data_IF_709703385173
#
_entry.id   IF_709703385173
#
_cell.length_a   1.000
_cell.length_b   1.000
_cell.length_c   1.000
_cell.angle_alpha   90.00
_cell.angle_beta   90.00
_cell.angle_gamma   90.00
#
_symmetry.space_group_name_H-M   'P 1'
#
loop_
_entity.id
_entity.type
_entity.pdbx_description
1 polymer ?
#
# COMPACT_ATOMS: atom_id res chain seq x y z
N UNK A 1 -72.08 9.89 -65.69
CA UNK A 1 -71.70 8.34 -65.04
C UNK A 1 -70.36 8.38 -65.66
N UNK A 2 -68.92 7.74 -64.90
CA UNK A 2 -67.74 7.51 -64.96
C UNK A 2 -67.21 7.34 -63.34
N UNK A 3 -67.11 6.33 -62.90
CA UNK A 3 -66.51 6.19 -61.13
C UNK A 3 -65.53 5.27 -61.83
N UNK A 4 -64.25 5.86 -61.31
CA UNK A 4 -62.50 4.91 -62.04
C UNK A 4 -62.86 3.99 -60.39
N UNK A 5 -62.60 3.08 -60.76
CA UNK A 5 -62.17 1.77 -59.83
C UNK A 5 -60.66 1.82 -59.75
N UNK A 6 -59.83 1.89 -58.53
CA UNK A 6 -58.66 1.80 -58.50
C UNK A 6 -58.50 0.36 -57.54
N UNK A 7 -57.33 -0.34 -58.05
CA UNK A 7 -57.73 -2.10 -57.30
C UNK A 7 -56.97 -1.61 -55.99
N UNK A 8 -57.38 -1.69 -54.93
CA UNK A 8 -57.10 -1.78 -53.38
C UNK A 8 -56.30 -3.19 -53.27
N UNK A 9 -55.88 -4.21 -54.61
CA UNK A 9 -55.47 -5.67 -53.99
C UNK A 9 -53.75 -5.52 -54.61
N UNK A 10 -53.31 -4.45 -54.84
CA UNK A 10 -51.73 -3.98 -55.14
C UNK A 10 -51.30 -3.53 -53.82
N UNK A 11 -51.47 -2.43 -53.34
CA UNK A 11 -51.08 -1.92 -52.08
C UNK A 11 -50.95 -2.98 -50.83
N UNK A 12 -51.79 -3.44 -50.85
CA UNK A 12 -51.70 -4.27 -49.54
C UNK A 12 -50.50 -5.34 -49.99
N UNK A 13 -50.36 -5.62 -50.69
CA UNK A 13 -49.42 -7.21 -51.39
C UNK A 13 -47.89 -6.20 -51.12
N UNK A 14 -48.12 -4.81 -51.49
CA UNK A 14 -46.47 -3.99 -50.86
C UNK A 14 -45.98 -4.05 -49.64
N UNK A 15 -46.99 -3.51 -49.06
CA UNK A 15 -46.80 -3.15 -47.88
C UNK A 15 -46.78 -4.67 -46.78
N UNK A 16 -47.35 -5.75 -47.61
CA UNK A 16 -46.95 -6.93 -46.88
C UNK A 16 -45.41 -7.32 -47.15
N UNK A 17 -44.85 -7.46 -48.33
CA UNK A 17 -43.60 -7.24 -48.49
C UNK A 17 -42.64 -6.57 -48.08
N UNK A 18 -43.14 -5.00 -47.50
CA UNK A 18 -41.82 -4.30 -47.08
C UNK A 18 -41.66 -4.60 -45.47
N UNK A 19 -43.46 -5.44 -44.30
CA UNK A 19 -43.44 -5.45 -43.77
C UNK A 19 -42.03 -6.80 -43.19
N UNK A 20 -42.51 -8.00 -44.17
CA UNK A 20 -41.62 -9.25 -43.92
C UNK A 20 -39.88 -9.00 -44.27
N UNK A 21 -39.75 -7.64 -45.14
CA UNK A 21 -38.45 -7.23 -45.33
C UNK A 21 -37.80 -6.64 -44.06
N UNK A 22 -38.34 -6.02 -43.49
CA UNK A 22 -38.08 -4.94 -41.87
C UNK A 22 -38.18 -6.03 -41.56
N UNK A 23 -38.66 -6.95 -41.22
CA UNK A 23 -38.80 -8.09 -39.94
C UNK A 23 -37.55 -9.12 -40.12
N UNK A 24 -37.36 -9.49 -41.64
CA UNK A 24 -36.36 -9.73 -41.42
C UNK A 24 -34.90 -9.01 -41.40
N UNK A 25 -34.60 -8.03 -41.63
CA UNK A 25 -33.59 -6.66 -41.50
C UNK A 25 -32.97 -6.67 -39.56
N UNK A 26 -34.89 -6.72 -39.04
CA UNK A 26 -34.41 -6.90 -37.53
C UNK A 26 -34.02 -7.81 -37.03
N UNK A 27 -34.65 -9.01 -37.24
CA UNK A 27 -33.93 -10.54 -37.11
C UNK A 27 -32.08 -10.63 -37.53
N UNK A 28 -31.71 -9.99 -38.82
CA UNK A 28 -30.73 -9.70 -39.40
C UNK A 28 -29.50 -8.95 -38.43
N UNK A 29 -30.20 -8.03 -37.96
CA UNK A 29 -29.35 -6.87 -37.04
C UNK A 29 -29.35 -7.60 -35.24
N UNK A 30 -30.09 -8.30 -34.72
CA UNK A 30 -30.48 -9.09 -33.99
C UNK A 30 -29.66 -9.91 -33.91
N UNK A 31 -29.65 -11.32 -34.89
CA UNK A 31 -28.40 -11.97 -35.25
C UNK A 31 -26.92 -11.52 -34.86
N UNK A 32 -26.42 -10.45 -35.76
CA UNK A 32 -25.40 -9.90 -35.98
C UNK A 32 -24.93 -9.27 -34.31
N UNK A 33 -26.16 -8.42 -33.88
CA UNK A 33 -25.53 -7.97 -32.18
C UNK A 33 -25.84 -9.41 -31.62
N UNK A 34 -26.38 -10.12 -31.51
CA UNK A 34 -25.89 -11.74 -30.35
C UNK A 34 -24.35 -11.90 -30.94
N UNK A 35 -23.98 -11.99 -32.23
CA UNK A 35 -23.02 -12.41 -32.92
C UNK A 35 -21.57 -11.77 -32.29
N UNK A 36 -21.55 -10.76 -32.66
CA UNK A 36 -20.97 -9.23 -31.60
C UNK A 36 -21.10 -9.89 -30.04
N UNK A 37 -21.83 -9.81 -29.37
CA UNK A 37 -21.98 -10.53 -27.84
C UNK A 37 -21.36 -11.68 -27.40
N UNK A 38 -21.24 -12.33 -28.39
CA UNK A 38 -20.70 -13.64 -28.18
C UNK A 38 -19.57 -13.80 -28.65
N UNK A 39 -19.16 -12.84 -29.49
CA UNK A 39 -17.71 -12.71 -29.81
C UNK A 39 -16.83 -11.57 -28.91
N UNK A 40 -17.57 -11.15 -28.21
CA UNK A 40 -17.30 -10.25 -26.85
C UNK A 40 -16.79 -11.06 -25.77
N UNK A 41 -17.22 -12.30 -25.29
CA UNK A 41 -16.70 -13.71 -24.37
C UNK A 41 -17.54 -13.44 -23.28
N UNK A 42 -18.64 -13.02 -23.06
CA UNK A 42 -19.65 -12.23 -21.57
C UNK A 42 -20.13 -13.51 -21.50
N UNK A 43 -20.31 -14.45 -21.83
CA UNK A 43 -21.35 -16.13 -21.24
C UNK A 43 -21.20 -16.74 -22.46
N UNK A 44 -19.56 -17.41 -22.18
CA UNK A 44 -19.67 -19.04 -22.57
C UNK A 44 -19.50 -19.47 -21.19
N UNK A 45 -20.27 -20.87 -21.11
CA UNK A 45 -19.69 -21.56 -19.64
C UNK A 45 -18.71 -22.27 -20.44
N UNK A 46 -17.32 -22.12 -20.16
CA UNK A 46 -16.14 -23.03 -20.73
C UNK A 46 -16.05 -24.29 -19.56
N UNK A 47 -16.70 -25.15 -20.19
CA UNK A 47 -16.71 -26.49 -19.77
C UNK A 47 -15.58 -27.17 -19.38
N UNK A 48 -14.76 -26.49 -20.49
CA UNK A 48 -12.61 -26.67 -20.39
C UNK A 48 -11.85 -26.63 -19.18
N UNK A 49 -12.63 -25.48 -18.37
CA UNK A 49 -12.58 -24.78 -17.15
C UNK A 49 -12.66 -26.13 -16.10
N UNK A 50 -13.87 -26.49 -16.15
CA UNK A 50 -14.40 -27.35 -14.81
C UNK A 50 -13.48 -28.83 -15.40
N UNK A 51 -13.41 -29.33 -16.70
CA UNK A 51 -12.86 -30.51 -16.64
C UNK A 51 -11.29 -30.25 -16.36
N UNK A 52 -10.93 -28.88 -16.52
CA UNK A 52 -9.37 -28.83 -15.56
C UNK A 52 -9.05 -28.37 -14.42
N UNK A 53 -10.67 -28.09 -13.23
CA UNK A 53 -10.58 -28.34 -12.23
C UNK A 53 -10.26 -29.88 -11.45
N UNK A 54 -10.77 -30.91 -12.38
CA UNK A 54 -11.02 -32.79 -11.93
C UNK A 54 -9.89 -32.61 -11.95
N UNK A 55 -8.84 -32.12 -13.12
CA UNK A 55 -7.32 -32.76 -13.68
C UNK A 55 -6.45 -32.46 -12.38
N UNK A 56 -6.65 -31.11 -12.30
CA UNK A 56 -5.95 -30.66 -10.90
C UNK A 56 -6.24 -30.98 -9.68
N UNK A 57 -7.20 -32.13 -9.57
CA UNK A 57 -7.60 -33.13 -8.04
C UNK A 57 -5.97 -34.04 -8.27
N UNK A 58 -5.58 -34.32 -8.80
CA UNK A 58 -4.61 -35.40 -8.68
C UNK A 58 -3.49 -35.32 -9.04
N UNK A 59 -3.41 -33.77 -9.08
CA UNK A 59 -1.26 -33.54 -9.14
C UNK A 59 -0.54 -32.32 -8.41
N UNK A 60 -1.50 -31.61 -7.76
CA UNK A 60 -1.24 -31.23 -6.17
C UNK A 60 -1.58 -30.99 -4.90
N UNK A 61 -1.05 -31.83 -3.88
CA UNK A 61 -2.20 -31.29 -3.05
C UNK A 61 -2.62 -30.40 -2.30
N UNK A 62 -2.05 -29.21 -2.53
CA UNK A 62 -1.89 -27.91 -1.55
C UNK A 62 -2.77 -26.72 -2.17
N UNK A 63 -3.36 -26.96 -3.25
CA UNK A 63 -4.32 -26.05 -3.70
C UNK A 63 -5.83 -25.82 -2.78
N UNK A 64 -6.23 -25.42 -1.89
CA UNK A 64 -7.67 -25.48 -0.88
C UNK A 64 -8.62 -24.60 -2.01
N UNK A 65 -9.27 -25.08 -3.54
CA UNK A 65 -10.13 -24.77 -4.27
C UNK A 65 -11.18 -24.62 -3.50
N UNK A 66 -11.27 -24.81 -2.58
CA UNK A 66 -12.63 -24.61 -1.61
C UNK A 66 -12.75 -23.16 -1.03
N UNK A 67 -11.68 -22.94 -0.54
CA UNK A 67 -11.34 -21.36 0.15
C UNK A 67 -11.59 -20.54 -1.29
N UNK A 68 -10.52 -20.62 -2.30
CA UNK A 68 -11.04 -19.93 -3.76
C UNK A 68 -13.00 -19.64 -3.73
N UNK A 69 -12.89 -20.83 -4.07
CA UNK A 69 -14.29 -21.17 -4.15
C UNK A 69 -15.50 -20.30 -3.09
N UNK A 70 -15.18 -20.27 -1.85
CA UNK A 70 -15.78 -19.83 -0.75
C UNK A 70 -15.95 -18.27 -0.77
N UNK A 71 -14.72 -17.58 -1.30
CA UNK A 71 -14.32 -16.09 -1.73
C UNK A 71 -15.12 -15.90 -2.48
N UNK A 72 -15.11 -16.59 -3.76
CA UNK A 72 -15.65 -16.55 -4.75
C UNK A 72 -17.57 -16.54 -5.14
N UNK A 73 -18.12 -17.16 -4.35
CA UNK A 73 -18.96 -17.41 -3.75
C UNK A 73 -19.89 -16.10 -3.06
N UNK A 74 -18.77 -15.76 -1.73
CA UNK A 74 -19.51 -14.66 -1.23
C UNK A 74 -19.34 -13.58 -2.36
N UNK A 75 -18.58 -12.96 -2.96
CA UNK A 75 -18.95 -12.02 -3.89
C UNK A 75 -19.93 -12.07 -4.67
N UNK A 76 -20.31 -13.56 -5.29
CA UNK A 76 -20.99 -13.63 -6.04
C UNK A 76 -22.55 -13.76 -5.43
N UNK A 77 -22.73 -14.11 -3.82
CA UNK A 77 -23.88 -13.87 -3.14
C UNK A 77 -23.71 -11.95 -3.09
N UNK A 78 -22.94 -11.56 -2.56
CA UNK A 78 -23.05 -9.88 -2.48
C UNK A 78 -23.49 -9.28 -3.64
N UNK A 79 -22.94 -9.67 -4.64
CA UNK A 79 -23.56 -9.06 -6.26
C UNK A 79 -25.21 -9.68 -6.46
N UNK A 80 -25.98 -10.76 -5.97
CA UNK A 80 -26.98 -11.02 -6.22
C UNK A 80 -27.79 -10.17 -5.52
N UNK A 81 -27.24 -9.68 -4.04
CA UNK A 81 -28.32 -9.12 -3.11
C UNK A 81 -27.98 -7.76 -3.86
N UNK A 82 -26.95 -7.41 -4.23
CA UNK A 82 -27.23 -5.66 -4.84
C UNK A 82 -28.24 -5.72 -6.10
N UNK A 83 -27.78 -6.63 -6.83
CA UNK A 83 -28.97 -6.42 -8.10
C UNK A 83 -30.60 -7.02 -7.66
N UNK A 84 -30.66 -7.40 -6.70
CA UNK A 84 -31.74 -7.75 -5.76
C UNK A 84 -32.50 -6.23 -5.32
N UNK A 85 -31.51 -5.72 -4.36
CA UNK A 85 -31.72 -4.50 -4.21
C UNK A 85 -32.37 -3.10 -4.76
N UNK A 86 -31.41 -3.21 -6.62
CA UNK A 86 -31.72 -2.28 -7.40
C UNK A 86 -32.64 -2.50 -8.62
N UNK A 87 -32.96 -3.77 -8.35
CA UNK A 87 -34.24 -4.27 -9.15
C UNK A 87 -35.59 -3.79 -8.51
N UNK A 88 -35.46 -4.63 -7.17
CA UNK A 88 -36.86 -3.96 -5.84
C UNK A 88 -36.94 -2.37 -6.43
N UNK A 89 -35.86 -1.62 -6.01
CA UNK A 89 -35.95 -0.02 -6.31
C UNK A 89 -36.48 0.40 -7.54
N UNK A 90 -35.77 -0.09 -8.60
CA UNK A 90 -36.45 -0.31 -9.41
C UNK A 90 -37.77 0.23 -9.79
N UNK A 91 -38.52 -1.08 -9.70
CA UNK A 91 -39.86 -1.52 -9.17
C UNK A 91 -40.21 -0.65 -8.64
N UNK A 92 -39.84 0.13 -7.47
CA UNK A 92 -41.00 1.14 -6.86
C UNK A 92 -41.03 2.68 -7.36
N UNK A 93 -40.07 2.52 -8.01
CA UNK A 93 -39.83 3.85 -9.05
C UNK A 93 -41.21 3.95 -9.87
N UNK A 94 -40.89 2.62 -10.65
CA UNK A 94 -41.96 2.59 -11.65
C UNK A 94 -43.19 2.44 -11.40
N UNK A 95 -43.44 2.09 -9.76
CA UNK A 95 -44.89 2.72 -9.48
C UNK A 95 -44.99 3.62 -9.32
N UNK A 96 -44.06 4.66 -8.76
CA UNK A 96 -44.55 6.03 -7.39
C UNK A 96 -43.86 7.19 -8.38
N UNK A 97 -43.60 6.50 -9.53
CA UNK A 97 -43.10 7.98 -10.16
C UNK A 97 -42.41 9.03 -9.18
N UNK A 98 -41.40 8.78 -8.90
CA UNK A 98 -40.75 9.31 -8.10
C UNK A 98 -38.84 9.80 -8.54
N UNK A 99 -38.44 10.30 -7.91
CA UNK A 99 -37.05 10.74 -8.49
C UNK A 99 -35.77 10.14 -7.03
N UNK A 100 -35.08 9.44 -8.06
CA UNK A 100 -33.77 8.42 -7.20
C UNK A 100 -33.04 9.34 -6.12
N UNK A 101 -33.57 8.83 -4.64
CA UNK A 101 -32.61 9.62 -3.73
C UNK A 101 -30.62 9.10 -3.73
N UNK A 102 -30.27 10.35 -3.96
CA UNK A 102 -29.21 10.63 -3.87
C UNK A 102 -27.89 9.94 -2.56
N UNK A 103 -28.91 9.84 -1.65
CA UNK A 103 -28.62 9.41 -0.10
C UNK A 103 -28.33 7.51 -0.44
N UNK A 104 -29.43 7.25 -0.96
CA UNK A 104 -29.70 5.55 -1.40
C UNK A 104 -28.65 5.27 -2.07
N UNK A 105 -28.57 5.87 -3.20
CA UNK A 105 -27.45 5.79 -4.41
C UNK A 105 -26.30 5.30 -3.44
N UNK A 106 -25.59 6.08 -2.60
CA UNK A 106 -24.09 6.51 -2.40
C UNK A 106 -24.42 5.32 -0.89
N UNK A 107 -25.06 5.16 -0.60
CA UNK A 107 -25.20 4.12 0.67
C UNK A 107 -25.65 2.91 0.56
N UNK A 108 -26.32 2.06 -0.46
CA UNK A 108 -26.88 0.95 -0.45
C UNK A 108 -26.79 0.52 -2.04
N UNK A 109 -26.05 1.47 -3.03
CA UNK A 109 -25.56 0.82 -4.28
C UNK A 109 -23.90 1.32 -4.31
N UNK A 110 -23.43 2.64 -4.27
CA UNK A 110 -22.17 2.79 -4.31
C UNK A 110 -21.32 2.36 -3.47
N UNK A 111 -21.75 2.13 -2.14
CA UNK A 111 -20.86 1.25 -1.02
C UNK A 111 -20.43 0.10 -1.10
N UNK A 112 -21.55 -0.51 -1.18
CA UNK A 112 -21.45 -1.71 -1.41
C UNK A 112 -20.84 -2.59 -2.84
N UNK A 113 -21.04 -1.53 -4.04
CA UNK A 113 -20.30 -1.80 -5.23
C UNK A 113 -18.98 -1.85 -5.12
N UNK A 114 -18.35 -0.91 -4.70
CA UNK A 114 -16.95 -0.22 -4.22
C UNK A 114 -16.45 -1.70 -3.16
N UNK A 115 -17.44 -2.06 -2.25
CA UNK A 115 -16.83 -3.47 -1.25
C UNK A 115 -16.60 -4.96 -2.15
N UNK A 116 -17.47 -4.77 -3.26
CA UNK A 116 -17.48 -5.99 -3.66
C UNK A 116 -16.12 -5.72 -5.25
N UNK A 117 -16.40 -4.70 -5.60
CA UNK A 117 -15.29 -4.60 -6.79
C UNK A 117 -13.83 -4.17 -5.65
N UNK A 118 -13.60 -4.45 -4.54
CA UNK A 118 -12.62 -4.18 -3.54
C UNK A 118 -12.62 -5.95 -3.41
N UNK A 119 -13.12 -6.58 -3.17
CA UNK A 119 -13.37 -8.01 -2.89
C UNK A 119 -12.52 -8.73 -4.39
N UNK A 120 -13.14 -8.56 -5.11
CA UNK A 120 -12.88 -9.20 -6.46
C UNK A 120 -11.64 -9.29 -7.09
N UNK A 121 -10.77 -7.97 -6.71
CA UNK A 121 -9.47 -7.54 -7.10
C UNK A 121 -8.60 -8.11 -6.37
N UNK A 122 -8.91 -7.97 -5.22
CA UNK A 122 -8.16 -9.43 -3.67
C UNK A 122 -8.18 -10.67 -4.13
N UNK A 123 -8.96 -11.32 -5.22
CA UNK A 123 -8.89 -12.56 -5.31
C UNK A 123 -7.72 -12.70 -6.33
N UNK A 124 -6.43 -13.29 -6.09
CA UNK A 124 -5.51 -13.54 -6.64
C UNK A 124 -5.68 -15.18 -6.83
N UNK A 125 -6.20 -15.26 -8.97
CA UNK A 125 -6.13 -16.28 -9.29
C UNK A 125 -4.75 -17.03 -9.55
N UNK A 126 -3.84 -18.27 -9.21
CA UNK A 126 -2.58 -17.95 -9.65
C UNK A 126 -2.35 -18.16 -10.64
N UNK A 127 -1.08 -17.68 -11.30
CA UNK A 127 -0.44 -17.78 -12.32
C UNK A 127 0.08 -18.63 -12.95
N UNK A 128 -0.32 -19.61 -14.06
CA UNK A 128 0.55 -21.16 -13.78
C UNK A 128 1.86 -20.20 -14.77
N UNK A 129 2.99 -20.17 -13.79
CA UNK A 129 4.16 -19.93 -14.85
C UNK A 129 4.79 -21.49 -14.69
N UNK A 130 5.50 -21.73 -15.76
CA UNK A 130 5.91 -23.41 -16.05
C UNK A 130 6.16 -24.02 -15.61
N UNK A 131 5.98 -25.01 -14.57
CA UNK A 131 6.44 -26.19 -14.64
C UNK A 131 7.75 -26.46 -14.38
N UNK A 132 8.45 -25.31 -14.15
CA UNK A 132 10.60 -26.06 -13.60
C UNK A 132 10.96 -25.04 -12.57
N UNK A 133 9.73 -24.32 -11.67
CA UNK A 133 10.32 -23.59 -10.26
C UNK A 133 9.86 -25.15 -8.86
N UNK A 134 10.80 -25.83 -8.76
CA UNK A 134 10.62 -26.29 -7.32
C UNK A 134 10.73 -25.64 -6.53
N UNK A 135 8.89 -24.51 -6.11
CA UNK A 135 8.86 -24.25 -4.87
C UNK A 135 9.20 -24.86 -3.92
N UNK A 136 10.40 -24.41 -2.89
CA UNK A 136 10.79 -25.45 -1.73
C UNK A 136 9.74 -24.96 -0.56
N UNK A 137 8.38 -26.11 -0.46
CA UNK A 137 7.51 -25.91 0.37
C UNK A 137 8.69 -25.65 1.92
N UNK A 138 7.81 -24.46 2.50
CA UNK A 138 8.75 -24.13 3.46
C UNK A 138 7.37 -24.71 4.79
N UNK A 139 8.38 -25.93 5.40
CA UNK A 139 7.06 -26.79 6.54
C UNK A 139 6.65 -25.42 7.25
N UNK A 140 7.29 -24.39 7.81
CA UNK A 140 6.60 -23.73 8.53
C UNK A 140 5.33 -22.94 7.79
N UNK A 141 5.51 -22.55 6.66
CA UNK A 141 3.98 -22.00 6.05
C UNK A 141 2.72 -22.81 6.19
N UNK A 142 2.74 -23.93 5.89
CA UNK A 142 2.09 -24.84 5.84
C UNK A 142 1.87 -25.80 7.21
N UNK A 143 2.14 -25.22 8.02
CA UNK A 143 2.09 -25.78 9.88
C UNK A 143 0.59 -24.82 10.12
N UNK A 144 0.17 -24.01 9.88
CA UNK A 144 -0.61 -22.76 9.97
C UNK A 144 -2.53 -23.08 9.14
N UNK A 145 -3.40 -23.24 9.53
CA UNK A 145 -4.70 -23.56 8.94
C UNK A 145 -5.04 -22.72 8.57
N UNK A 146 -4.98 -21.29 9.24
CA UNK A 146 -5.44 -19.88 9.05
C UNK A 146 -4.92 -19.16 7.75
N UNK A 147 -5.47 -18.91 6.82
CA UNK A 147 -5.03 -18.01 5.15
C UNK A 147 -4.73 -17.00 5.99
N UNK A 148 -5.01 -16.26 7.03
CA UNK A 148 -4.48 -14.89 7.45
C UNK A 148 -3.18 -15.02 7.75
N UNK A 149 -2.94 -16.11 8.79
CA UNK A 149 -1.72 -16.18 9.02
C UNK A 149 -0.67 -16.64 8.04
N UNK A 150 -1.15 -17.46 7.27
CA UNK A 150 -0.58 -18.17 6.05
C UNK A 150 0.22 -16.82 4.86
N UNK A 151 -0.53 -16.17 4.83
CA UNK A 151 -0.56 -14.79 3.83
C UNK A 151 0.72 -13.75 4.73
N UNK A 152 0.48 -13.64 6.22
CA UNK A 152 1.25 -12.74 6.89
C UNK A 152 2.41 -13.09 6.99
N UNK A 153 2.85 -15.09 6.98
CA UNK A 153 4.48 -15.05 7.20
C UNK A 153 4.69 -15.67 5.52
N UNK A 154 4.24 -15.67 4.97
CA UNK A 154 4.90 -15.99 3.47
C UNK A 154 5.62 -14.72 2.76
N UNK A 155 6.75 -14.73 2.65
CA UNK A 155 7.38 -13.93 2.26
C UNK A 155 7.01 -12.99 1.02
N UNK A 156 7.07 -11.73 1.11
CA UNK A 156 6.95 -11.16 -0.29
C UNK A 156 7.22 -10.51 -1.03
N UNK A 157 7.61 -10.85 -2.54
CA UNK A 157 7.92 -10.65 -3.38
C UNK A 157 8.30 -9.48 -4.12
N UNK A 158 9.41 -8.61 -4.49
CA UNK A 158 9.64 -7.25 -4.70
C UNK A 158 8.99 -6.91 -6.09
N UNK A 159 7.99 -6.42 -6.65
CA UNK A 159 7.33 -6.41 -7.65
C UNK A 159 8.42 -6.44 -9.02
N UNK A 160 9.49 -5.61 -8.58
CA UNK A 160 10.17 -5.59 -10.28
C UNK A 160 10.92 -5.99 -9.70
N UNK A 161 11.62 -7.27 -9.42
CA UNK A 161 12.00 -8.40 -9.05
C UNK A 161 13.61 -8.38 -8.73
N UNK A 162 14.02 -6.91 -8.31
CA UNK A 162 14.98 -5.89 -7.92
C UNK A 162 15.51 -5.93 -7.02
N UNK A 163 16.31 -6.11 -5.89
CA UNK A 163 16.49 -5.41 -4.75
C UNK A 163 15.72 -4.26 -4.21
N UNK A 164 15.39 -4.34 -3.14
CA UNK A 164 14.08 -3.55 -2.43
C UNK A 164 15.58 -2.04 -1.75
N UNK A 165 14.87 -1.29 -0.96
CA UNK A 165 15.32 0.07 0.09
C UNK A 165 16.45 -1.45 0.94
N UNK A 166 16.71 -2.30 1.32
CA UNK A 166 16.69 -2.88 2.60
C UNK A 166 17.99 -3.82 2.45
N UNK A 167 17.91 -3.89 0.95
CA UNK A 167 19.12 -4.71 0.39
C UNK A 167 18.69 -6.49 0.21
N UNK A 168 17.50 -6.26 0.19
CA UNK A 168 16.35 -7.60 0.35
C UNK A 168 16.05 -7.86 -0.89
N UNK A 169 15.67 -9.34 -1.36
CA UNK A 169 15.21 -9.65 -2.97
C UNK A 169 13.19 -9.95 -2.11
N UNK A 170 13.12 -10.00 -1.00
CA UNK A 170 12.04 -10.11 -0.62
C UNK A 170 11.87 -9.66 0.64
N UNK A 171 10.72 -9.13 1.44
CA UNK A 171 10.37 -8.74 2.11
C UNK A 171 10.04 -10.11 3.44
N UNK A 172 10.26 -10.67 4.68
CA UNK A 172 10.35 -11.43 5.42
C UNK A 172 9.17 -10.76 6.31
N UNK A 173 8.43 -11.46 7.33
CA UNK A 173 7.64 -10.63 8.30
C UNK A 173 7.97 -11.28 9.69
N UNK A 174 7.53 -10.45 10.57
CA UNK A 174 7.98 -10.52 12.09
C UNK A 174 7.73 -11.33 12.68
N UNK A 175 7.95 -12.70 12.83
CA UNK A 175 7.73 -13.99 13.67
C UNK A 175 9.22 -14.23 14.37
N UNK A 176 8.94 -14.74 15.44
CA UNK A 176 10.44 -15.51 16.61
C UNK A 176 11.03 -16.65 15.39
N UNK A 177 9.64 -17.66 15.20
CA UNK A 177 10.21 -19.00 14.29
C UNK A 177 11.17 -18.41 13.18
N UNK A 178 11.44 -17.15 12.47
CA UNK A 178 12.43 -16.81 11.27
C UNK A 178 13.98 -16.41 12.16
N UNK A 179 14.21 -16.68 13.69
CA UNK A 179 15.35 -16.34 13.84
C UNK A 179 15.76 -17.75 14.29
N UNK A 180 15.13 -18.90 13.80
CA UNK A 180 15.45 -20.25 13.90
C UNK A 180 15.96 -20.12 12.23
N UNK A 181 16.17 -19.91 11.66
CA UNK A 181 16.39 -20.33 10.14
C UNK A 181 17.47 -19.17 9.91
N UNK A 182 17.95 -18.31 11.08
CA UNK A 182 19.02 -17.59 11.11
C UNK A 182 19.73 -17.73 12.63
N UNK A 183 19.87 -19.25 13.04
CA UNK A 183 20.15 -19.27 13.84
C UNK A 183 21.56 -19.16 14.09
N UNK A 184 22.75 -19.07 12.97
CA UNK A 184 24.04 -18.56 13.28
C UNK A 184 24.85 -16.87 14.07
N UNK A 185 23.68 -16.58 13.02
CA UNK A 185 23.72 -15.12 13.31
C UNK A 185 23.32 -14.80 14.28
N UNK A 186 21.78 -15.13 14.75
CA UNK A 186 21.78 -15.05 16.39
C UNK A 186 22.53 -15.49 17.31
N UNK A 187 23.01 -16.44 17.18
CA UNK A 187 24.04 -17.42 18.33
C UNK A 187 25.24 -16.18 18.23
N UNK A 188 25.56 -15.67 17.27
CA UNK A 188 26.30 -14.24 17.51
C UNK A 188 26.37 -13.29 17.66
N UNK A 189 24.82 -12.83 17.51
CA UNK A 189 24.19 -11.96 18.26
C UNK A 189 24.32 -11.86 19.65
N UNK A 190 23.95 -13.42 20.33
CA UNK A 190 23.88 -13.72 21.52
C UNK A 190 25.10 -13.87 22.29
N UNK A 191 26.24 -13.64 21.85
CA UNK A 191 27.45 -14.05 22.50
C UNK A 191 27.79 -13.09 23.19
N UNK A 192 27.72 -12.74 24.45
CA UNK A 192 27.90 -11.75 25.50
C UNK A 192 27.85 -12.09 26.70
N UNK A 193 28.60 -11.61 27.75
CA UNK A 193 28.72 -12.00 29.14
C UNK A 193 28.18 -10.32 29.43
N UNK A 194 26.94 -11.36 30.47
CA UNK A 194 25.90 -10.53 31.28
C UNK A 194 26.54 -9.16 31.51
N UNK A 195 26.13 -8.27 31.71
CA UNK A 195 26.63 -6.83 32.70
C UNK A 195 28.34 -6.33 31.37
N UNK A 196 28.42 -7.02 30.41
CA UNK A 196 29.85 -6.67 29.99
C UNK A 196 28.97 -5.92 28.47
N UNK A 197 29.99 -5.24 28.09
CA UNK A 197 29.58 -4.05 26.96
C UNK A 197 29.09 -5.15 25.66
N UNK A 198 28.17 -5.25 24.91
CA UNK A 198 27.78 -5.46 23.58
C UNK A 198 28.40 -4.56 22.60
N UNK A 199 28.38 -6.29 21.49
CA UNK A 199 29.43 -5.70 20.51
C UNK A 199 28.76 -4.51 19.76
N UNK A 200 29.56 -4.29 19.01
CA UNK A 200 29.47 -3.38 18.17
C UNK A 200 29.09 -4.09 16.41
N UNK A 201 27.70 -4.66 16.67
CA UNK A 201 26.78 -5.08 15.49
C UNK A 201 25.59 -4.67 14.88
N UNK A 202 25.54 -3.25 15.28
CA UNK A 202 23.96 -3.22 14.68
C UNK A 202 23.38 -3.62 13.23
N UNK A 203 24.87 -3.51 12.68
CA UNK A 203 24.31 -4.52 11.19
C UNK A 203 23.90 -5.37 10.90
N UNK A 204 24.62 -6.50 12.14
CA UNK A 204 23.85 -7.89 12.48
C UNK A 204 22.67 -7.56 12.80
N UNK A 205 22.41 -6.55 13.81
CA UNK A 205 20.85 -6.97 14.36
C UNK A 205 20.09 -5.93 13.53
N UNK A 206 20.13 -5.12 12.87
CA UNK A 206 19.15 -4.63 11.32
C UNK A 206 19.11 -6.10 10.48
N UNK A 207 20.07 -6.87 9.97
CA UNK A 207 20.26 -7.95 9.21
C UNK A 207 19.07 -9.16 9.75
N UNK A 208 19.23 -9.40 10.64
CA UNK A 208 18.15 -10.16 11.86
C UNK A 208 16.80 -9.88 11.69
N UNK A 209 16.45 -8.42 11.92
CA UNK A 209 15.31 -7.82 11.71
C UNK A 209 14.44 -8.13 10.42
N UNK A 210 15.62 -7.33 10.18
CA UNK A 210 15.17 -7.32 8.08
C UNK A 210 14.53 -8.43 7.42
N UNK A 211 15.55 -9.74 8.15
CA UNK A 211 14.70 -11.29 7.47
C UNK A 211 13.31 -11.68 8.39
N UNK A 212 13.53 -10.80 9.57
CA UNK A 212 11.83 -11.43 10.27
C UNK A 212 12.12 -11.67 11.39
N UNK A 213 13.51 -11.64 11.71
CA UNK A 213 13.92 -12.05 12.99
C UNK A 213 13.72 -10.83 14.30
N UNK A 214 12.88 -10.95 14.71
CA UNK A 214 12.35 -9.53 15.68
C UNK A 214 10.92 -9.85 16.23
N UNK A 215 11.05 -9.62 17.48
CA UNK A 215 11.75 -8.54 18.27
C UNK A 215 13.06 -9.51 18.63
N UNK A 216 14.76 -8.82 18.44
CA UNK A 216 15.58 -9.53 19.09
C UNK A 216 15.85 -9.41 20.91
N UNK A 217 16.52 -10.66 21.09
CA UNK A 217 16.74 -10.98 22.18
C UNK A 217 17.55 -10.66 23.62
N UNK A 218 18.54 -9.32 22.62
CA UNK A 218 19.51 -9.32 23.48
C UNK A 218 19.25 -7.82 24.66
N UNK A 219 19.35 -8.07 25.87
CA UNK A 219 18.51 -7.31 26.68
C UNK A 219 19.87 -6.78 27.83
N UNK A 220 20.81 -7.61 27.98
CA UNK A 220 21.51 -7.93 29.42
C UNK A 220 23.21 -7.50 29.25
N UNK A 221 23.31 -6.44 27.85
CA UNK A 221 24.52 -6.32 28.03
C UNK A 221 24.09 -4.47 28.07
N UNK A 222 25.46 -4.15 28.29
CA UNK A 222 25.78 -1.91 27.99
C UNK A 222 25.96 -1.74 26.77
N UNK A 223 24.97 -1.44 26.34
CA UNK A 223 25.21 -0.50 24.77
C UNK A 223 26.37 0.26 24.79
N UNK A 224 27.41 0.37 23.79
CA UNK A 224 28.59 1.06 23.83
C UNK A 224 27.89 2.56 23.29
N UNK A 225 28.01 3.63 23.81
CA UNK A 225 28.12 4.68 23.49
C UNK A 225 29.02 5.54 22.76
N UNK A 226 29.29 6.53 22.23
CA UNK A 226 29.89 7.30 21.61
C UNK A 226 31.41 7.50 22.85
N UNK A 227 32.76 7.41 22.17
CA UNK A 227 33.57 7.73 23.59
C UNK A 227 33.76 9.33 23.83
N UNK A 228 32.97 10.06 22.84
CA UNK A 228 33.33 11.16 23.05
C UNK A 228 31.42 11.76 23.16
N UNK A 229 31.40 12.30 24.61
CA UNK A 229 30.20 12.96 24.80
C UNK A 229 30.05 14.93 24.78
N UNK A 230 29.46 14.76 23.41
CA UNK A 230 29.39 16.31 23.90
C UNK A 230 27.99 16.65 24.48
N UNK A 231 27.65 18.01 24.82
CA UNK A 231 26.14 17.98 25.45
C UNK A 231 25.78 18.27 23.60
N UNK A 232 24.27 17.89 23.79
CA UNK A 232 23.57 18.45 22.38
C UNK A 232 23.22 19.89 22.49
N UNK A 233 22.84 20.26 21.28
CA UNK A 233 22.50 21.62 20.17
C UNK A 233 21.01 21.81 21.45
N UNK A 234 20.67 23.07 21.95
CA UNK A 234 19.67 23.44 22.23
C UNK A 234 18.81 23.04 21.09
N UNK A 235 16.89 22.80 21.66
CA UNK A 235 16.25 22.12 20.34
C UNK A 235 16.32 22.95 19.34
N UNK A 236 16.25 24.59 19.58
CA UNK A 236 15.66 25.61 19.16
C UNK A 236 16.80 25.38 17.22
N UNK A 237 18.26 25.09 18.11
CA UNK A 237 18.92 24.93 17.05
C UNK A 237 19.59 23.06 16.34
N UNK A 238 19.14 22.63 17.38
CA UNK A 238 19.68 21.24 16.29
C UNK A 238 18.24 20.45 15.44
N UNK A 239 17.27 21.04 15.64
CA UNK A 239 16.15 21.11 14.06
C UNK A 239 17.23 20.99 13.05
N UNK A 240 18.16 22.27 12.84
CA UNK A 240 18.56 22.72 11.00
C UNK A 240 20.48 22.87 11.41
N UNK A 241 20.95 22.51 12.46
CA UNK A 241 22.37 22.34 12.15
C UNK A 241 22.47 20.80 12.62
N UNK A 242 24.16 20.04 11.86
CA UNK A 242 23.96 19.00 11.89
C UNK A 242 24.96 19.08 13.64
N UNK A 243 24.42 17.90 14.34
CA UNK A 243 25.13 17.42 15.20
C UNK A 243 26.32 17.01 14.59
N UNK A 244 27.64 17.07 16.18
CA UNK A 244 28.66 16.84 15.57
C UNK A 244 28.67 15.62 15.34
N UNK A 245 29.91 14.80 14.75
CA UNK A 245 30.00 13.22 14.26
C UNK A 245 30.59 12.63 15.01
N UNK A 246 31.35 13.40 16.28
CA UNK A 246 31.68 12.83 17.11
C UNK A 246 30.48 12.17 18.23
N UNK A 247 29.73 12.43 17.95
CA UNK A 247 28.52 11.55 19.10
C UNK A 247 27.82 10.36 18.38
N UNK A 248 28.29 10.30 17.41
CA UNK A 248 27.95 9.26 16.29
C UNK A 248 29.17 7.84 16.20
N UNK A 249 28.47 6.87 16.17
CA UNK A 249 29.81 4.92 16.05
C UNK A 249 29.31 4.98 14.81
N UNK A 250 30.66 5.50 14.60
CA UNK A 250 31.10 5.10 13.05
C UNK A 250 31.47 3.87 12.25
N UNK A 251 31.96 2.59 13.27
CA UNK A 251 32.81 1.77 12.85
C UNK A 251 32.04 0.54 11.79
N UNK A 252 30.69 0.77 11.65
CA UNK A 252 30.22 0.04 10.70
C UNK A 252 29.54 0.58 9.41
N UNK A 253 29.87 2.27 9.66
CA UNK A 253 29.95 2.84 7.96
C UNK A 253 30.85 2.85 7.38
N UNK A 254 30.66 3.04 5.98
CA UNK A 254 31.80 3.40 5.56
C UNK A 254 32.50 5.26 5.27
N UNK A 255 31.12 5.99 5.39
CA UNK A 255 31.71 7.00 6.31
C UNK A 255 31.96 7.25 7.02
N UNK A 256 32.71 8.24 7.69
CA UNK A 256 33.55 8.67 9.51
C UNK A 256 32.63 9.95 9.75
N UNK A 257 32.63 10.54 9.27
CA UNK A 257 31.50 11.77 9.42
C UNK A 257 30.77 12.09 8.85
N UNK A 258 29.76 13.29 8.93
CA UNK A 258 28.74 13.62 8.09
C UNK A 258 28.68 14.20 6.75
N UNK A 259 30.20 14.85 6.83
CA UNK A 259 30.62 15.29 5.22
C UNK A 259 30.57 14.63 4.54
N UNK A 260 30.86 13.47 4.40
CA UNK A 260 31.35 12.23 3.86
C UNK A 260 30.27 11.81 3.49
N UNK A 261 29.05 11.93 3.89
CA UNK A 261 27.60 11.10 3.40
C UNK A 261 26.74 12.44 2.24
N UNK A 262 27.71 13.66 2.37
CA UNK A 262 27.17 14.74 1.27
C UNK A 262 26.65 14.14 -0.40
N UNK A 263 25.69 14.64 -0.65
CA UNK A 263 25.77 14.37 -2.43
C UNK A 263 26.29 14.59 -3.13
N UNK A 264 27.48 15.24 -3.17
CA UNK A 264 28.54 15.33 -3.65
C UNK A 264 29.71 13.90 -3.93
N UNK A 265 29.66 12.72 -2.81
CA UNK A 265 30.18 12.30 -2.66
C UNK A 265 29.67 10.89 -3.11
N UNK A 266 30.04 10.05 -4.20
CA UNK A 266 29.58 8.79 -4.80
C UNK A 266 30.24 7.53 -4.24
N UNK A 267 31.42 7.76 -2.94
CA UNK A 267 31.09 6.59 -2.30
C UNK A 267 30.71 6.97 -0.66
N UNK A 268 29.49 7.34 -0.51
CA UNK A 268 29.05 7.79 0.89
C UNK A 268 28.20 6.49 1.50
N UNK A 269 28.24 5.43 0.64
CA UNK A 269 27.44 4.28 1.05
C UNK A 269 25.93 3.76 0.92
N UNK A 270 25.03 5.26 0.79
CA UNK A 270 24.08 5.02 0.38
C UNK A 270 23.77 6.09 -0.76
N UNK A 271 22.41 5.78 -1.09
CA UNK A 271 22.32 6.70 -2.59
C UNK A 271 20.62 6.77 -2.47
N UNK A 272 19.92 6.71 -1.82
CA UNK A 272 18.26 6.86 -1.75
C UNK A 272 17.77 8.06 -1.16
N UNK A 273 18.71 8.72 0.05
CA UNK A 273 18.26 10.50 -0.07
C UNK A 273 19.01 10.94 0.13
N UNK A 274 19.67 11.44 -1.11
CA UNK A 274 20.80 12.36 -1.88
C UNK A 274 21.16 13.18 -0.18
N UNK A 275 20.11 14.09 -0.52
CA UNK A 275 20.41 15.39 0.44
C UNK A 275 20.10 15.16 1.84
N UNK A 276 19.79 14.32 2.47
CA UNK A 276 19.40 14.11 3.85
C UNK A 276 20.05 14.88 4.64
N UNK A 277 21.58 15.11 4.68
CA UNK A 277 22.56 15.25 5.62
C UNK A 277 22.90 16.94 4.93
N UNK A 278 22.02 17.56 4.15
CA UNK A 278 22.13 18.71 3.59
C UNK A 278 21.26 19.93 4.06
N UNK A 279 21.31 20.28 5.63
CA UNK A 279 20.15 20.86 6.48
C UNK A 279 19.81 21.83 5.61
N UNK A 280 20.87 23.03 5.14
CA UNK A 280 19.89 24.00 3.92
C UNK A 280 19.17 23.42 3.23
N UNK A 281 19.50 22.52 2.95
CA UNK A 281 18.16 21.97 1.46
C UNK A 281 16.79 21.61 2.48
N UNK A 282 16.61 20.51 3.40
CA UNK A 282 15.85 20.16 4.20
C UNK A 282 14.91 21.32 4.76
N UNK A 283 15.89 22.27 5.50
CA UNK A 283 15.01 23.48 5.89
C UNK A 283 13.89 23.65 4.81
N UNK A 284 13.98 23.75 3.68
CA UNK A 284 12.76 24.44 2.40
C UNK A 284 11.48 23.40 2.67
N UNK A 285 11.82 22.29 2.79
CA UNK A 285 11.15 21.23 2.45
C UNK A 285 9.90 21.35 3.22
N UNK A 286 8.46 21.73 2.59
CA UNK A 286 7.12 21.88 2.92
C UNK A 286 6.51 23.29 3.53
N UNK A 287 7.95 23.96 3.06
CA UNK A 287 7.36 25.48 3.42
C UNK A 287 7.04 26.64 2.36
N UNK A 288 7.73 26.63 1.28
CA UNK A 288 7.41 26.85 0.24
C UNK A 288 6.96 25.85 -0.84
N UNK A 289 5.90 26.24 -2.00
CA UNK A 289 5.62 25.33 -2.95
C UNK A 289 6.45 25.24 -3.82
N UNK A 290 7.22 23.74 -3.88
CA UNK A 290 7.80 23.77 -4.94
C UNK A 290 8.19 23.53 -6.13
N UNK A 291 8.97 23.46 -6.99
CA UNK A 291 8.40 22.97 -9.09
C UNK A 291 7.70 22.14 -8.84
N UNK A 292 7.40 21.28 -8.02
CA UNK A 292 6.41 19.97 -8.16
C UNK A 292 5.03 20.28 -8.01
N UNK A 293 4.03 20.41 -8.47
CA UNK A 293 2.51 20.80 -8.14
C UNK A 293 1.66 19.43 -6.93
N UNK A 294 2.35 18.20 -6.65
CA UNK A 294 1.94 17.38 -5.70
C UNK A 294 2.61 17.78 -4.08
N UNK A 295 3.38 18.74 -3.86
CA UNK A 295 3.98 19.15 -2.59
C UNK A 295 2.61 19.76 -2.02
N UNK A 296 2.31 18.89 -0.43
CA UNK A 296 1.42 20.04 0.01
C UNK A 296 2.09 20.40 1.44
N UNK A 297 1.86 21.92 1.49
CA UNK A 297 2.59 22.54 2.67
C UNK A 297 1.95 22.33 3.94
N UNK A 298 2.70 21.88 4.99
CA UNK A 298 2.76 21.85 6.58
C UNK A 298 1.25 22.39 7.48
N UNK A 299 1.34 23.97 6.70
CA UNK A 299 0.47 25.16 7.01
C UNK A 299 -0.77 24.43 6.81
N UNK A 300 -0.57 24.30 5.42
CA UNK A 300 -2.18 24.04 4.69
C UNK A 300 -3.05 22.52 4.98
N UNK A 301 -1.93 21.73 5.34
CA UNK A 301 -2.22 20.27 6.29
C UNK A 301 -2.68 20.46 8.01
N UNK A 302 -1.92 21.44 8.81
CA UNK A 302 -2.42 21.37 9.77
C UNK A 302 -3.92 22.60 10.22
N UNK A 303 -4.16 23.25 8.90
CA UNK A 303 -5.44 24.36 8.48
C UNK A 303 -6.76 23.32 8.08
N UNK A 304 -6.59 21.98 7.56
CA UNK A 304 -7.74 21.26 7.30
C UNK A 304 -7.98 20.95 8.77
N UNK A 305 -7.32 20.67 9.94
CA UNK A 305 -7.72 20.35 11.54
C UNK A 305 -7.38 20.88 12.04
N UNK A 306 -7.55 22.26 12.27
CA UNK A 306 -6.72 23.07 13.35
C UNK A 306 -6.98 22.78 15.25
N UNK A 307 -5.51 22.82 15.55
CA UNK A 307 -5.20 22.82 16.93
C UNK A 307 -5.61 21.04 17.55
N UNK A 308 -5.93 19.98 16.55
CA UNK A 308 -6.55 18.63 16.18
C UNK A 308 -5.20 17.80 16.29
N UNK A 309 -4.06 18.25 15.44
CA UNK A 309 -2.99 17.45 15.34
C UNK A 309 -1.78 17.81 16.04
N UNK A 310 -1.50 16.36 16.82
CA UNK A 310 -0.51 17.12 18.29
C UNK A 310 0.65 16.08 18.12
N UNK A 311 0.10 15.14 17.91
CA UNK A 311 0.84 13.17 17.62
C UNK A 311 0.56 12.74 16.35
N UNK A 312 1.93 12.26 16.01
CA UNK A 312 2.32 11.65 14.83
C UNK A 312 3.49 10.48 14.12
N UNK A 313 3.13 10.01 13.43
CA UNK A 313 4.24 8.82 12.84
C UNK A 313 4.45 9.53 11.09
N UNK A 314 5.86 9.48 11.42
CA UNK A 314 6.50 9.48 10.01
C UNK A 314 7.06 8.40 9.57
N UNK A 315 6.74 7.36 8.89
CA UNK A 315 6.98 6.74 8.11
C UNK A 315 7.85 6.45 6.78
N UNK A 316 8.83 7.19 6.85
CA UNK A 316 9.74 7.61 5.92
C UNK A 316 11.14 6.99 6.38
N UNK A 317 11.74 6.93 4.84
CA UNK A 317 13.67 7.14 5.75
C UNK A 317 13.89 8.29 5.46
N UNK A 318 14.47 9.06 6.15
CA UNK A 318 15.52 10.40 6.74
C UNK A 318 15.67 10.68 7.77
N UNK A 319 16.51 11.88 7.81
CA UNK A 319 17.00 12.63 9.16
C UNK A 319 16.16 13.03 10.28
N UNK A 320 14.85 12.71 9.69
CA UNK A 320 13.81 13.11 10.98
C UNK A 320 13.38 14.59 10.34
N UNK A 321 13.83 15.08 8.82
CA UNK A 321 13.21 16.47 8.51
C UNK A 321 11.51 16.88 8.57
N UNK A 322 10.90 15.96 8.45
CA UNK A 322 9.22 16.00 8.75
C UNK A 322 9.02 16.22 10.53
N UNK A 323 9.96 15.78 10.78
CA UNK A 323 9.49 15.76 12.62
C UNK A 323 10.14 17.07 12.82
N UNK A 324 11.12 17.27 12.46
CA UNK A 324 11.56 18.89 12.74
C UNK A 324 10.35 19.83 12.58
N UNK A 325 9.77 19.73 11.08
CA UNK A 325 9.35 21.07 10.84
C UNK A 325 8.42 20.92 11.65
N UNK A 326 7.43 19.76 11.85
CA UNK A 326 5.90 19.72 12.83
C UNK A 326 6.40 20.22 14.12
N UNK A 327 7.59 20.02 14.84
CA UNK A 327 8.22 20.55 16.00
C UNK A 327 8.13 21.64 16.01
N UNK A 328 8.15 22.83 15.39
CA UNK A 328 7.92 24.35 15.01
C UNK A 328 6.85 24.27 15.15
N UNK A 329 5.55 23.64 14.98
CA UNK A 329 4.05 23.85 15.48
C UNK A 329 3.61 23.06 16.34
N UNK A 330 4.40 22.31 17.40
CA UNK A 330 4.06 21.86 18.52
C UNK A 330 3.61 20.51 18.39
N UNK A 331 3.49 20.07 17.03
CA UNK A 331 3.15 18.47 16.98
C UNK A 331 4.69 17.78 16.76
N UNK A 332 4.19 16.54 18.34
CA UNK A 332 5.22 15.86 18.60
C UNK A 332 5.20 14.41 17.36
N UNK A 333 6.75 14.17 16.24
CA UNK A 333 6.10 13.02 15.56
C UNK A 333 7.45 11.98 15.68
N UNK A 334 6.96 10.64 15.88
CA UNK A 334 8.21 9.44 16.01
C UNK A 334 8.05 9.19 14.42
N UNK A 335 9.54 8.96 14.17
CA UNK A 335 9.74 9.07 13.07
C UNK A 335 10.72 7.36 13.00
N UNK A 336 9.74 6.29 11.93
CA UNK A 336 10.57 5.31 11.56
C UNK A 336 12.17 5.60 11.07
N UNK A 337 12.63 4.44 11.52
CA UNK A 337 14.18 4.76 11.02
C UNK A 337 15.01 3.87 11.19
N UNK A 338 15.64 3.60 10.02
CA UNK A 338 16.63 2.42 10.35
C UNK A 338 18.09 2.80 9.48
N UNK A 339 19.64 1.65 9.82
CA UNK A 339 20.57 2.39 9.59
C UNK A 339 21.33 1.67 8.28
N UNK A 340 20.65 2.28 7.31
CA UNK A 340 21.15 2.25 5.86
C UNK A 340 22.37 2.76 5.11
N UNK A 341 23.57 2.42 5.53
CA UNK A 341 24.28 3.00 5.47
C UNK A 341 24.97 4.16 5.81
N UNK A 342 23.80 5.15 6.62
CA UNK A 342 24.32 6.28 7.98
C UNK A 342 23.66 5.81 8.86
N UNK A 343 24.01 6.95 9.38
CA UNK A 343 23.47 6.41 10.95
C UNK A 343 22.24 7.60 11.27
N UNK A 344 20.97 7.36 10.91
CA UNK A 344 19.79 7.54 10.89
C UNK A 344 19.26 7.77 12.23
N UNK A 345 19.18 6.81 12.83
CA UNK A 345 18.54 6.68 13.99
C UNK A 345 19.32 7.62 15.26
N UNK A 346 20.47 7.80 14.78
CA UNK A 346 21.49 8.50 15.98
C UNK A 346 21.07 9.47 15.27
N UNK A 347 21.18 10.71 14.36
CA UNK A 347 20.91 11.60 14.11
C UNK A 347 20.08 12.53 14.23
N UNK A 348 18.49 11.95 13.79
CA UNK A 348 17.08 11.79 14.49
C UNK A 348 17.12 12.02 16.12
N UNK A 349 18.00 11.17 17.05
CA UNK A 349 17.87 11.59 18.51
C UNK A 349 19.01 12.86 18.69
N UNK A 350 20.01 12.93 18.18
CA UNK A 350 20.60 13.94 18.32
C UNK A 350 20.05 15.60 17.78
N UNK A 351 19.17 15.71 17.07
CA UNK A 351 18.23 16.75 16.73
C UNK A 351 17.50 16.72 17.76
N UNK A 352 17.42 15.79 18.87
CA UNK A 352 16.05 16.10 19.88
C UNK A 352 14.58 15.29 19.21
N UNK A 353 15.11 14.77 18.13
CA UNK A 353 14.05 14.35 17.81
C UNK A 353 13.40 12.58 18.41
N UNK A 354 12.39 11.84 18.05
CA UNK A 354 11.92 10.63 18.05
C UNK A 354 12.16 9.99 17.29
N UNK A 355 13.73 8.86 17.24
CA UNK A 355 13.31 7.66 16.60
C UNK A 355 12.99 6.54 16.78
N UNK A 356 11.92 5.44 15.77
CA UNK A 356 11.40 4.23 15.88
C UNK A 356 12.07 3.50 15.55
N UNK A 357 12.92 2.27 15.97
CA UNK A 357 13.89 1.30 15.53
C UNK A 357 12.76 0.48 14.81
N UNK A 358 12.47 0.36 13.47
CA UNK A 358 11.66 -0.49 13.01
C UNK A 358 11.62 -0.63 11.58
N UNK A 359 11.40 -2.15 10.63
CA UNK A 359 10.95 -2.63 9.53
C UNK A 359 10.01 -1.78 8.83
N UNK A 360 10.05 -2.27 7.71
CA UNK A 360 8.46 -2.15 7.02
C UNK A 360 7.15 -3.28 7.64
N UNK A 361 8.00 -4.29 7.33
CA UNK A 361 7.30 -5.35 7.81
C UNK A 361 7.02 -5.72 9.17
N UNK A 362 7.01 -5.05 10.25
CA UNK A 362 6.81 -5.74 11.81
C UNK A 362 5.74 -4.12 12.09
N UNK A 363 4.52 -5.56 12.84
CA UNK A 363 3.43 -4.18 13.12
C UNK A 363 3.81 -3.23 13.95
N UNK A 364 3.08 -2.16 13.75
CA UNK A 364 3.33 -0.91 14.26
C UNK A 364 3.36 -1.50 16.19
N UNK A 365 4.51 -0.59 16.98
CA UNK A 365 4.58 -0.88 18.41
C UNK A 365 3.47 0.17 18.78
N UNK A 366 2.95 0.10 18.50
CA UNK A 366 1.70 1.56 18.81
C UNK A 366 0.09 0.73 19.30
N UNK A 367 -0.21 1.37 20.09
CA UNK A 367 -1.87 1.31 20.65
C UNK A 367 -2.58 1.64 19.52
N UNK A 368 -4.12 1.01 19.83
CA UNK A 368 -5.00 1.13 18.14
C UNK A 368 -5.51 2.75 18.34
N UNK A 369 -5.67 3.71 17.31
CA UNK A 369 -6.79 4.88 17.42
C UNK A 369 -5.94 5.71 18.16
N UNK A 370 -5.02 5.92 18.15
CA UNK A 370 -3.61 6.81 19.00
C UNK A 370 -3.28 8.05 18.52
N UNK A 371 -3.05 7.72 16.76
CA UNK A 371 -2.39 8.87 16.32
C UNK A 371 -2.97 9.98 15.16
N UNK A 372 -3.07 10.69 15.61
CA UNK A 372 -3.58 12.01 14.43
C UNK A 372 -3.29 12.18 13.40
N UNK A 373 -2.17 11.95 12.92
CA UNK A 373 -1.39 11.64 11.77
C UNK A 373 -0.63 10.96 11.63
N UNK A 374 -0.65 10.12 10.15
CA UNK A 374 0.62 9.36 9.72
C UNK A 374 1.14 10.04 8.24
N UNK A 375 2.18 9.95 8.48
CA UNK A 375 3.28 10.51 6.84
C UNK A 375 3.74 10.09 6.45
N UNK A 376 4.10 10.24 5.36
CA UNK A 376 5.06 9.39 4.54
C UNK A 376 5.45 9.74 3.25
N UNK A 377 6.79 9.40 3.09
CA UNK A 377 7.58 10.45 1.76
C UNK A 377 8.60 9.51 1.16
N UNK A 378 7.95 9.45 -0.07
CA UNK A 378 9.22 8.33 -1.20
C UNK A 378 9.64 7.33 -0.83
N UNK A 379 9.54 6.54 0.69
CA UNK A 379 9.58 5.77 0.95
C UNK A 379 9.53 4.11 0.55
N UNK A 380 7.87 4.26 -0.22
CA UNK A 380 6.56 3.31 -0.55
C UNK A 380 7.18 3.55 -2.46
N UNK A 381 8.35 3.42 -2.66
CA UNK A 381 8.17 3.52 -4.10
C UNK A 381 7.73 2.08 -4.82
N UNK A 382 7.50 2.30 -5.82
CA UNK A 382 6.18 1.35 -6.45
C UNK A 382 7.28 0.26 -6.35
N UNK A 383 7.67 -0.54 -5.99
CA UNK A 383 8.96 -1.82 -5.83
C UNK A 383 7.64 -2.46 -4.69
N UNK A 384 6.92 -2.17 -3.86
CA UNK A 384 6.59 -2.69 -3.00
C UNK A 384 5.14 -3.75 -2.94
N UNK A 385 5.33 -4.70 -2.85
CA UNK A 385 4.09 -5.53 -3.27
C UNK A 385 2.86 -5.32 -2.55
N UNK A 386 1.46 -5.68 -3.51
CA UNK A 386 -0.01 -5.07 -2.95
C UNK A 386 -0.39 -5.87 -1.75
N UNK A 387 0.14 -7.41 -1.34
CA UNK A 387 -0.06 -7.92 -0.30
C UNK A 387 0.91 -6.81 1.14
N UNK A 388 1.45 -7.00 0.79
CA UNK A 388 2.77 -6.14 1.61
C UNK A 388 1.99 -4.89 1.89
N UNK A 389 1.86 -3.93 1.35
CA UNK A 389 1.14 -2.30 1.30
C UNK A 389 -0.34 -2.88 2.15
N UNK A 390 -0.86 -3.75 1.51
CA UNK A 390 -2.51 -3.77 2.41
C UNK A 390 -2.27 -4.35 3.46
N UNK A 391 -1.41 -5.10 4.54
CA UNK A 391 -0.96 -5.18 5.47
C UNK A 391 -0.38 -3.76 6.05
N UNK A 392 0.15 -3.12 5.73
CA UNK A 392 1.01 -1.76 6.10
C UNK A 392 -0.31 -0.61 6.26
N UNK A 393 -1.46 -0.80 4.93
CA UNK A 393 -2.47 0.43 5.19
C UNK A 393 -3.32 -0.19 6.29
N UNK A 394 -3.64 -1.65 6.64
CA UNK A 394 -4.37 -1.75 7.78
C UNK A 394 -3.98 -1.68 9.02
N UNK A 395 -2.49 -1.52 8.97
CA UNK A 395 -1.53 -1.54 10.38
C UNK A 395 -1.83 0.46 10.61
N UNK A 396 -1.30 0.93 9.61
CA UNK A 396 -1.88 2.48 9.72
C UNK A 396 -3.38 2.65 10.12
N UNK A 397 -4.37 2.41 9.11
CA UNK A 397 -5.64 2.61 10.03
C UNK A 397 -5.83 2.13 11.00
N UNK A 398 -5.47 1.17 11.46
CA UNK A 398 -5.30 0.66 12.88
C UNK A 398 -4.84 1.97 14.26
N UNK A 399 -4.22 2.71 13.70
CA UNK A 399 -3.29 3.42 15.51
C UNK A 399 -3.65 4.77 14.48
N UNK A 400 -4.42 5.02 13.31
CA UNK A 400 -4.28 6.10 13.10
C UNK A 400 -6.11 6.32 13.68
N UNK A 401 -6.40 7.60 14.59
CA UNK A 401 -7.61 7.82 15.36
C UNK A 401 -8.13 8.10 14.35
N UNK A 402 -9.83 7.80 15.17
CA UNK A 402 -10.99 8.75 13.77
C UNK A 402 -11.03 10.19 13.62
N UNK A 403 -11.22 10.68 12.64
CA UNK A 403 -10.94 11.88 12.47
C UNK A 403 -9.10 12.37 12.06
N UNK A 404 -8.57 11.37 12.48
CA UNK A 404 -7.09 11.48 12.48
C UNK A 404 -6.61 11.34 10.63
N UNK A 405 -5.12 12.15 10.37
CA UNK A 405 -5.15 12.32 8.69
C UNK A 405 -3.68 11.05 8.32
N UNK A 406 -3.82 10.66 7.22
CA UNK A 406 -3.17 10.04 6.23
C UNK A 406 -2.78 10.74 5.32
N UNK A 407 -1.19 10.74 5.57
CA UNK A 407 -0.85 12.13 4.23
C UNK A 407 0.47 11.46 3.81
N UNK A 408 -0.01 11.33 2.66
CA UNK A 408 1.14 10.42 1.49
C UNK A 408 1.50 11.55 0.30
N UNK A 409 3.13 11.32 0.55
CA UNK A 409 3.85 12.92 -0.15
C UNK A 409 4.12 11.92 -0.96
N UNK A 410 4.96 12.16 -2.41
CA UNK A 410 5.12 12.24 -3.55
C UNK A 410 5.58 10.44 -3.42
N UNK A 411 4.50 10.02 -3.66
CA UNK A 411 4.75 8.46 -3.94
C UNK A 411 4.77 8.18 -5.52
N UNK A 412 6.02 7.41 -5.47
CA UNK A 412 6.40 6.97 -6.98
C UNK A 412 5.62 5.77 -7.82
N UNK A 413 5.07 5.81 -8.74
CA UNK A 413 4.56 4.29 -9.47
C UNK A 413 4.87 4.34 -10.71
N UNK A 414 4.75 3.52 -11.18
CA UNK A 414 4.73 3.01 -12.98
C UNK A 414 3.31 3.26 -13.08
N UNK A 415 2.82 4.06 -14.60
CA UNK A 415 1.56 4.29 -14.99
C UNK A 415 0.80 2.90 -14.97
N UNK A 416 1.35 1.96 -15.04
CA UNK A 416 0.31 0.74 -14.98
C UNK A 416 0.06 0.06 -14.19
N UNK A 417 0.70 0.46 -13.01
CA UNK A 417 0.68 0.19 -11.38
C UNK A 417 -0.46 1.04 -10.69
N UNK A 418 -0.42 2.33 -11.68
CA UNK A 418 -1.45 3.35 -11.02
C UNK A 418 -2.70 2.74 -10.46
N UNK A 419 -3.23 2.31 -11.24
CA UNK A 419 -5.05 2.11 -10.49
C UNK A 419 -4.98 1.45 -9.64
N UNK A 420 -4.08 -0.12 -9.72
CA UNK A 420 -3.97 -0.84 -8.75
C UNK A 420 -3.49 0.11 -7.44
N UNK A 421 -2.38 0.91 -7.10
CA UNK A 421 -2.01 1.86 -6.40
C UNK A 421 -2.86 2.63 -6.07
N UNK A 422 -3.60 3.56 -6.69
CA UNK A 422 -4.95 4.38 -6.07
C UNK A 422 -6.06 3.31 -5.32
N UNK A 423 -6.45 2.60 -6.44
CA UNK A 423 -6.88 1.77 -5.54
C UNK A 423 -6.90 1.27 -3.94
N UNK A 424 -5.69 0.53 -3.46
CA UNK A 424 -5.59 0.29 -1.89
C UNK A 424 -5.36 1.90 -1.25
N UNK A 425 -5.05 2.59 -1.94
CA UNK A 425 -5.24 3.80 -0.93
C UNK A 425 -6.85 4.23 -0.86
N UNK A 426 -7.72 3.62 -1.76
CA UNK A 426 -8.57 4.34 -1.30
C UNK A 426 -10.04 3.17 -1.22
N UNK A 427 -9.33 1.74 -0.55
CA UNK A 427 -10.29 1.22 -0.47
C UNK A 427 -10.59 1.05 1.37
N UNK A 428 -10.31 1.66 2.17
CA UNK A 428 -10.83 2.27 3.59
C UNK A 428 -11.12 3.11 3.86
N UNK A 429 -11.61 3.66 2.75
CA UNK A 429 -13.11 4.73 2.39
C UNK A 429 -12.91 5.70 3.30
N UNK A 430 -11.06 6.42 3.31
CA UNK A 430 -10.92 7.38 3.31
C UNK A 430 -11.68 8.60 3.30
N UNK A 431 -12.26 9.47 3.68
CA UNK A 431 -12.50 11.00 3.24
C UNK A 431 -10.82 11.85 2.39
N UNK A 432 -10.82 12.13 1.24
CA UNK A 432 -10.37 12.81 0.94
C UNK A 432 -10.33 14.37 1.08
N UNK A 433 -8.99 15.47 1.31
CA UNK A 433 -9.03 16.16 1.32
C UNK A 433 -8.17 16.97 0.41
N UNK A 434 -7.35 16.59 0.84
CA UNK A 434 -6.43 17.00 -1.04
C UNK A 434 -6.26 15.37 -1.53
N UNK A 435 -5.80 15.75 -3.15
CA UNK A 435 -5.25 14.84 -4.06
C UNK A 435 -4.32 15.59 -4.76
N UNK A 436 -3.42 14.69 -5.43
CA UNK A 436 -2.55 15.65 -6.65
C UNK A 436 -2.05 14.19 -7.06
N UNK A 437 -1.75 14.21 -8.63
CA UNK A 437 -1.06 13.48 -9.32
C UNK A 437 -0.21 14.54 -10.68
N UNK A 438 1.29 14.08 -10.40
CA UNK A 438 1.79 14.89 -11.32
C UNK A 438 2.97 13.55 -12.28
N UNK A 439 3.29 14.15 -13.43
CA UNK A 439 4.36 12.91 -14.14
C UNK A 439 5.65 13.15 -13.60
N UNK A 440 6.52 12.04 -13.20
CA UNK A 440 7.76 12.25 -13.05
C UNK A 440 9.01 12.12 -13.88
N UNK A 441 8.30 11.17 -15.15
CA UNK A 441 8.86 10.76 -16.71
C UNK A 441 7.86 10.52 -17.37
N UNK A 442 8.48 9.71 -18.41
CA UNK A 442 7.48 9.13 -19.61
C UNK A 442 6.40 7.97 -19.10
N UNK A 443 6.93 7.12 -17.78
CA UNK A 443 5.85 5.98 -18.03
C UNK A 443 6.07 5.99 -16.16
N UNK A 444 6.27 7.38 -15.20
CA UNK A 444 6.47 7.26 -14.13
C UNK A 444 5.74 8.17 -13.52
N UNK A 445 4.56 8.41 -12.75
CA UNK A 445 4.14 9.26 -11.64
C UNK A 445 4.34 9.49 -9.96
N UNK A 446 4.11 10.53 -10.05
CA UNK A 446 3.98 10.91 -8.21
C UNK A 446 2.52 11.41 -8.14
N UNK A 447 2.00 10.29 -6.87
CA UNK A 447 1.00 10.93 -6.01
C UNK A 447 0.94 11.52 -4.69
N UNK A 448 0.31 12.10 -4.31
CA UNK A 448 0.16 13.01 -3.27
C UNK A 448 -1.19 12.90 -2.83
N UNK A 449 -1.33 12.59 -1.35
CA UNK A 449 -3.15 12.10 -0.68
C UNK A 449 -3.08 12.81 0.14
N UNK A 450 -4.19 13.79 0.76
CA UNK A 450 -4.19 14.17 2.20
C UNK A 450 -5.69 13.25 2.54
N UNK A 451 -5.84 12.26 3.30
CA UNK A 451 -6.51 11.49 3.47
C UNK A 451 -7.51 11.52 4.76
N UNK A 452 -8.86 11.52 5.35
CA UNK A 452 -8.99 11.39 6.62
C UNK A 452 -9.82 10.06 6.76
N UNK A 453 -9.22 9.36 8.24
CA UNK A 453 -10.37 7.94 8.57
C UNK A 453 -11.55 8.36 9.20
N UNK A 454 -12.59 7.73 8.31
CA UNK A 454 -14.06 8.01 8.82
C UNK A 454 -14.87 7.33 10.43
N UNK A 455 -15.15 7.89 11.10
CA UNK A 455 -15.52 7.34 12.15
C UNK A 455 -16.28 5.88 11.66
N UNK A 456 -15.81 4.82 11.97
CA UNK A 456 -16.12 3.18 12.18
C UNK A 456 -17.31 2.92 13.16
N UNK A 457 -18.46 3.47 13.27
CA UNK A 457 -19.18 3.15 14.22
C UNK A 457 -19.23 1.22 13.96
N UNK A 458 -19.44 0.36 15.17
CA UNK A 458 -20.01 -0.77 15.14
C UNK A 458 -21.53 -0.39 15.23
#
# INVERSE_FOLDING_TARGET
>A
MGRSCIPRCKVAKIMGWLQIILGGLVILVSILSLTKFYSAGLLLPNEDICQHFYTVKDVYGDFDAKVLSDRIGEVLESLETLQGKLESKVQEMEKNKGILDKKFLEDEIVRPIHSVNVALRHIRVPKIEGRNNTEKDDPLINFFITEEIRKYITPKENRVGKINLYGTNKVYNTIGHACVMYKKELEEYMDYDIGSYCDDDWNLAQKLMLNGCDPLPRRRCLTRASMVYQRPYPINESLWRLPDHRNVRWGNYQCRNFECLSSKNPKRGYSKCSSCFEMEKEKLKWVSNSSVSTDFLILDVLETKPGEIRVGLDYSIGTGTFAARMREHNVTIVSTAINLGAPFNEIIALRGLVPLYVSLNQRLPFFDNTMDLIHTNGFMDGWIDMLLLDFILYDWDRILRPGGLLWIDNFFCNRKDMDDYMYMFLQLRYKKHKWAISPKSKDEFYLSALLEKPPRAI
#
